data_IF_203010021316
#
_entry.id   IF_203010021316
#
_cell.length_a   1.000
_cell.length_b   1.000
_cell.length_c   1.000
_cell.angle_alpha   90.00
_cell.angle_beta   90.00
_cell.angle_gamma   90.00
#
_symmetry.space_group_name_H-M   'P 1'
#
loop_
_entity.id
_entity.type
_entity.pdbx_description
1 polymer ?
#
# COMPACT_ATOMS: atom_id res chain seq x y z
N UNK A 1 3.81 31.94 -9.12
CA UNK A 1 5.24 31.48 -8.31
C UNK A 1 5.02 30.97 -6.65
N UNK A 2 4.24 29.48 -6.42
CA UNK A 2 4.48 29.48 -4.83
C UNK A 2 5.73 28.78 -4.22
N UNK A 3 6.12 29.56 -3.74
CA UNK A 3 7.79 29.26 -3.25
C UNK A 3 8.08 28.10 -2.68
N UNK A 4 8.98 27.27 -2.97
CA UNK A 4 9.65 26.51 -2.84
C UNK A 4 10.02 27.18 -0.75
N UNK A 5 9.22 26.21 0.04
CA UNK A 5 9.73 25.84 1.44
C UNK A 5 10.73 25.36 1.77
N UNK A 6 11.74 25.94 1.22
CA UNK A 6 13.26 24.91 1.68
C UNK A 6 12.90 25.04 3.35
N UNK A 7 13.07 23.55 3.32
CA UNK A 7 13.29 23.11 4.73
C UNK A 7 14.71 23.20 5.15
N UNK A 8 14.90 24.31 6.25
CA UNK A 8 16.32 24.20 6.72
C UNK A 8 17.33 22.63 6.65
N UNK A 9 18.51 22.32 6.15
CA UNK A 9 18.54 21.07 6.23
C UNK A 9 19.26 20.70 7.54
N UNK A 10 17.82 20.11 8.23
CA UNK A 10 18.05 19.71 10.01
C UNK A 10 19.12 18.21 9.21
N UNK A 11 20.28 18.20 9.79
CA UNK A 11 20.93 16.99 9.72
C UNK A 11 20.37 15.89 9.92
N UNK A 12 20.28 14.66 9.09
CA UNK A 12 19.67 13.69 9.63
C UNK A 12 20.32 12.64 10.62
N UNK A 13 21.19 13.19 11.29
CA UNK A 13 22.46 12.65 11.93
C UNK A 13 21.47 12.54 13.75
N UNK A 14 20.71 13.17 13.93
CA UNK A 14 19.78 12.69 15.63
C UNK A 14 18.87 13.17 15.41
N UNK A 15 17.74 13.26 14.29
CA UNK A 15 15.97 13.36 14.81
C UNK A 15 15.72 11.89 15.26
N UNK A 16 14.85 12.15 15.99
CA UNK A 16 14.50 10.83 17.29
C UNK A 16 12.82 10.65 16.65
N UNK A 17 12.42 9.68 17.16
CA UNK A 17 10.81 9.69 16.19
C UNK A 17 10.07 10.44 17.74
N UNK A 18 10.20 10.33 18.50
CA UNK A 18 9.62 11.20 19.66
C UNK A 18 9.42 12.89 19.51
N UNK A 19 10.39 13.67 18.37
CA UNK A 19 10.52 14.88 18.07
C UNK A 19 9.04 14.58 16.95
N UNK A 20 8.76 14.02 16.66
CA UNK A 20 7.61 13.62 15.53
C UNK A 20 6.08 13.91 15.97
N UNK A 21 5.42 14.68 15.17
CA UNK A 21 4.01 14.68 15.16
C UNK A 21 3.49 13.18 15.44
N UNK A 22 2.49 13.03 16.77
CA UNK A 22 1.73 11.50 16.66
C UNK A 22 1.98 10.15 15.49
N UNK A 23 0.80 10.72 14.21
CA UNK A 23 1.16 9.37 13.29
C UNK A 23 2.42 9.49 13.16
N UNK A 24 3.55 10.80 12.36
CA UNK A 24 4.54 10.29 12.01
C UNK A 24 5.80 9.82 12.96
N UNK A 25 5.42 10.01 14.07
CA UNK A 25 6.13 8.74 15.34
C UNK A 25 5.72 7.86 14.98
N UNK A 26 4.60 7.59 15.28
CA UNK A 26 4.25 5.91 14.85
C UNK A 26 4.91 5.54 13.37
N UNK A 27 4.80 5.78 12.21
CA UNK A 27 4.91 6.03 11.20
C UNK A 27 6.90 5.79 11.12
N UNK A 28 7.58 6.02 11.94
CA UNK A 28 8.77 6.24 12.03
C UNK A 28 8.98 4.89 13.11
N UNK A 29 8.77 4.61 14.13
CA UNK A 29 8.76 3.79 14.70
C UNK A 29 8.37 2.22 13.53
N UNK A 30 7.37 2.22 12.76
CA UNK A 30 7.23 1.55 12.02
C UNK A 30 8.10 1.23 10.76
N UNK A 31 8.49 2.17 9.99
CA UNK A 31 9.68 2.46 8.76
C UNK A 31 10.66 3.26 9.09
N UNK A 32 11.06 3.44 10.20
CA UNK A 32 12.44 4.42 10.19
C UNK A 32 12.08 5.60 10.17
N UNK A 33 12.84 6.89 10.20
CA UNK A 33 13.00 7.84 10.09
C UNK A 33 13.16 8.36 8.83
N UNK A 34 14.02 7.78 8.08
CA UNK A 34 14.82 8.17 7.02
C UNK A 34 13.45 8.15 5.63
N UNK A 35 12.70 6.95 6.13
CA UNK A 35 11.75 6.30 5.34
C UNK A 35 10.24 7.86 5.30
N UNK A 36 10.02 7.74 6.61
CA UNK A 36 9.01 9.18 7.36
C UNK A 36 9.46 10.25 6.64
N UNK A 37 10.94 10.99 6.81
CA UNK A 37 11.27 12.21 5.81
C UNK A 37 10.95 11.93 4.52
N UNK A 38 11.19 10.96 4.03
CA UNK A 38 11.18 11.06 2.25
C UNK A 38 9.39 11.10 2.00
N UNK A 39 8.63 10.39 2.97
CA UNK A 39 7.04 10.70 2.50
C UNK A 39 6.80 11.69 2.83
N UNK A 40 7.01 12.87 4.05
CA UNK A 40 6.61 14.34 3.94
C UNK A 40 7.21 14.86 3.38
N UNK A 41 8.30 14.87 2.96
CA UNK A 41 9.49 15.52 1.56
C UNK A 41 7.83 15.42 0.42
N UNK A 42 7.72 14.46 0.43
CA UNK A 42 6.91 14.35 -1.47
C UNK A 42 5.54 14.46 -0.42
N UNK A 43 4.41 14.32 0.17
CA UNK A 43 3.65 14.56 0.59
C UNK A 43 3.03 15.99 1.03
N UNK A 44 3.91 16.82 2.10
CA UNK A 44 3.38 17.90 2.83
C UNK A 44 2.62 18.63 2.39
N UNK A 45 1.48 19.22 2.55
CA UNK A 45 0.00 19.79 2.23
C UNK A 45 -0.73 19.32 1.46
N UNK A 46 -0.34 17.66 1.42
CA UNK A 46 -1.33 16.73 1.13
C UNK A 46 -2.39 16.49 2.03
N UNK A 47 -3.44 15.59 2.03
CA UNK A 47 -4.48 14.88 2.48
C UNK A 47 -4.70 13.77 1.88
N UNK A 48 -3.63 12.13 2.88
CA UNK A 48 -3.51 11.42 1.93
C UNK A 48 -4.83 9.96 3.35
N UNK A 49 -5.74 9.31 2.43
CA UNK A 49 -6.33 8.05 2.41
C UNK A 49 -5.29 6.69 2.20
N UNK A 50 -5.28 6.17 2.99
CA UNK A 50 -5.04 4.63 3.23
C UNK A 50 -5.87 3.54 2.58
N UNK A 51 -6.19 3.05 1.50
CA UNK A 51 -6.97 2.39 1.40
C UNK A 51 -7.17 0.87 2.04
N UNK A 52 -7.70 0.47 2.53
CA UNK A 52 -8.10 -0.48 3.12
C UNK A 52 -7.47 -2.20 1.93
N UNK A 53 -7.51 -1.70 0.83
CA UNK A 53 -7.19 -2.46 0.12
C UNK A 53 -6.03 -1.94 -0.67
N UNK A 54 -4.70 -3.03 0.01
CA UNK A 54 -3.28 -2.83 -0.72
C UNK A 54 -2.96 -2.45 -2.03
N UNK A 55 -3.59 -3.86 -2.81
CA UNK A 55 -3.29 -4.06 -4.26
C UNK A 55 -4.26 -3.85 -4.55
N UNK A 56 -3.86 -3.07 -6.18
CA UNK A 56 -4.97 -3.18 -7.27
C UNK A 56 -5.63 -3.91 -7.40
N UNK A 57 -7.05 -4.08 -7.87
CA UNK A 57 -7.66 -5.45 -8.60
C UNK A 57 -7.21 -6.01 -9.77
N UNK A 58 -6.35 -5.19 -10.62
CA UNK A 58 -6.36 -5.75 -11.76
C UNK A 58 -5.15 -6.60 -11.73
N UNK A 59 -4.19 -6.29 -10.53
CA UNK A 59 -3.10 -6.96 -9.57
C UNK A 59 -3.68 -8.35 -9.00
N UNK A 60 -4.39 -8.38 -8.25
CA UNK A 60 -5.53 -9.47 -7.30
C UNK A 60 -5.82 -10.24 -8.37
N UNK A 61 -5.93 -9.88 -9.64
CA UNK A 61 -7.17 -11.16 -10.37
C UNK A 61 -5.79 -11.12 -11.40
N UNK A 62 -4.78 -10.75 -11.58
CA UNK A 62 -3.73 -11.52 -12.95
C UNK A 62 -3.21 -12.64 -11.57
N UNK A 63 -2.58 -12.50 -10.38
CA UNK A 63 -2.23 -12.86 -9.35
C UNK A 63 -3.42 -14.53 -9.25
N UNK A 64 -4.47 -13.98 -8.64
CA UNK A 64 -5.56 -15.19 -8.84
C UNK A 64 -5.60 -16.02 -10.19
N UNK A 65 -5.22 -16.21 -11.35
CA UNK A 65 -5.60 -16.49 -12.34
C UNK A 65 -3.75 -17.32 -12.52
N UNK A 66 -2.71 -16.57 -12.40
CA UNK A 66 -1.56 -17.38 -12.08
C UNK A 66 -1.18 -18.17 -11.24
N UNK A 67 -1.71 -18.20 -9.61
CA UNK A 67 -1.86 -19.36 -9.10
C UNK A 67 -3.08 -20.26 -8.80
N UNK A 68 -3.73 -20.35 -10.07
CA UNK A 68 -5.14 -20.95 -10.19
C UNK A 68 -4.92 -22.56 -10.75
N UNK A 69 -4.82 -23.44 -9.86
CA UNK A 69 -4.48 -25.17 -9.98
C UNK A 69 -6.06 -25.47 -10.17
N UNK A 70 -7.00 -25.28 -10.56
CA UNK A 70 -7.97 -26.38 -10.98
C UNK A 70 -9.04 -26.23 -9.89
N UNK A 71 -8.14 -26.36 -8.77
CA UNK A 71 -9.01 -26.96 -7.23
C UNK A 71 -9.03 -26.06 -6.13
N UNK A 72 -8.13 -25.00 -6.26
CA UNK A 72 -7.65 -24.55 -5.25
C UNK A 72 -8.43 -22.97 -4.79
N UNK A 73 -9.57 -22.68 -5.01
CA UNK A 73 -10.41 -21.66 -5.29
C UNK A 73 -10.87 -21.19 -3.90
N UNK A 74 -10.90 -21.98 -3.01
CA UNK A 74 -11.03 -21.55 -1.90
C UNK A 74 -9.52 -21.25 -0.76
N UNK A 75 -8.59 -22.09 -1.08
CA UNK A 75 -7.41 -21.20 -0.36
C UNK A 75 -6.95 -19.75 -0.86
N UNK A 76 -7.41 -19.59 -2.20
CA UNK A 76 -7.21 -17.91 -3.15
C UNK A 76 -8.12 -17.87 -2.24
N UNK A 77 -9.23 -17.47 -1.69
CA UNK A 77 -10.55 -16.56 -1.02
C UNK A 77 -9.75 -16.31 0.06
N UNK A 78 -9.03 -17.91 0.60
CA UNK A 78 -8.85 -16.94 2.23
C UNK A 78 -7.27 -16.28 1.98
N UNK A 79 -6.64 -16.46 1.20
CA UNK A 79 -5.21 -15.95 1.06
C UNK A 79 -5.42 -14.25 0.82
N UNK A 80 -6.52 -14.19 -0.33
CA UNK A 80 -7.46 -12.44 -0.64
C UNK A 80 -8.05 -11.77 -0.45
N UNK A 81 -8.98 -12.55 1.16
CA UNK A 81 -9.83 -12.24 1.66
C UNK A 81 -10.98 -12.01 0.79
N UNK A 82 -11.26 -12.57 0.02
CA UNK A 82 -12.16 -12.73 -0.90
C UNK A 82 -13.41 -13.81 -1.06
N UNK A 83 -14.83 -13.58 -1.43
CA UNK A 83 -15.55 -14.33 -1.55
C UNK A 83 -14.95 -15.79 -2.33
N UNK A 84 -15.40 -17.08 -2.66
CA UNK A 84 -15.07 -18.27 -3.35
C UNK A 84 -15.89 -17.94 -4.84
N UNK A 85 -16.81 -17.12 -4.36
CA UNK A 85 -18.01 -16.96 -5.91
C UNK A 85 -16.89 -15.56 -6.29
N UNK A 86 -17.05 -14.64 -5.88
CA UNK A 86 -15.74 -13.52 -6.09
C UNK A 86 -14.97 -14.03 -7.75
N UNK A 87 -13.92 -15.10 -6.68
CA UNK A 87 -13.20 -15.60 -7.45
C UNK A 87 -13.62 -16.67 -8.68
N UNK A 88 -14.37 -17.17 -8.34
CA UNK A 88 -15.03 -18.55 -9.57
C UNK A 88 -15.33 -16.86 -10.99
N UNK A 89 -15.92 -15.90 -10.36
CA UNK A 89 -16.41 -15.07 -11.29
C UNK A 89 -15.46 -15.06 -12.23
N UNK A 90 -14.36 -14.61 -11.41
CA UNK A 90 -13.02 -13.97 -11.80
C UNK A 90 -11.97 -15.07 -12.91
N UNK A 91 -12.05 -16.15 -12.45
CA UNK A 91 -11.56 -17.42 -12.97
C UNK A 91 -12.56 -17.26 -14.29
N UNK A 92 -13.74 -17.38 -14.42
CA UNK A 92 -14.79 -16.97 -15.99
C UNK A 92 -14.75 -16.39 -16.61
N UNK A 93 -14.94 -14.95 -16.01
CA UNK A 93 -14.32 -14.10 -17.16
C UNK A 93 -13.09 -14.24 -17.57
N UNK A 94 -12.08 -14.26 -17.21
CA UNK A 94 -10.71 -14.84 -17.75
C UNK A 94 -10.28 -15.83 -19.06
N UNK A 95 -11.64 -16.66 -18.73
CA UNK A 95 -11.88 -18.19 -19.71
C UNK A 95 -12.42 -17.83 -20.27
N UNK A 96 -13.63 -16.74 -20.50
CA UNK A 96 -14.45 -16.27 -21.69
C UNK A 96 -13.59 -15.38 -22.74
N UNK A 97 -12.75 -14.43 -22.20
CA UNK A 97 -11.98 -13.25 -22.77
C UNK A 97 -10.59 -14.22 -23.72
N UNK A 98 -10.31 -15.42 -23.61
CA UNK A 98 -9.44 -16.24 -24.21
C UNK A 98 -10.28 -16.96 -25.36
#
# INVERSE_FOLDING_TARGET
MRGVCLMPTIDNVKIKGEYLNGAYSELAALLGIDAVLKIHSKYRGTQMFFPVELFSREFIVKQIVEEYNGYNVRELATKYGYTEKWIRKILKEHIDEE
#
